data_IF_484341563751
#
_entry.id   IF_484341563751
#
_cell.length_a   1.000
_cell.length_b   1.000
_cell.length_c   1.000
_cell.angle_alpha   90.00
_cell.angle_beta   90.00
_cell.angle_gamma   90.00
#
_symmetry.space_group_name_H-M   'P 1'
#
loop_
_entity.id
_entity.type
_entity.pdbx_description
1 polymer ?
#
# COMPACT_ATOMS: atom_id res chain seq x y z
N UNK A 1 13.57 6.36 -31.20
CA UNK A 1 12.01 6.51 -30.03
C UNK A 1 11.76 8.14 -30.14
N UNK A 2 10.62 8.50 -30.42
CA UNK A 2 10.44 9.91 -30.45
C UNK A 2 10.06 10.37 -28.88
N UNK A 3 10.47 11.14 -28.15
CA UNK A 3 10.71 11.61 -27.01
C UNK A 3 9.08 12.35 -26.31
N UNK A 4 8.56 12.89 -27.19
CA UNK A 4 6.81 12.46 -26.74
C UNK A 4 5.92 11.47 -26.30
N UNK A 5 6.72 10.26 -27.42
CA UNK A 5 6.32 8.97 -27.04
C UNK A 5 6.44 8.45 -25.70
N UNK A 6 8.05 8.50 -25.39
CA UNK A 6 8.66 8.30 -24.21
C UNK A 6 7.27 9.13 -23.18
N UNK A 7 7.61 9.86 -22.75
CA UNK A 7 7.15 11.09 -21.96
C UNK A 7 5.64 10.17 -22.06
N UNK A 8 4.74 10.34 -22.70
CA UNK A 8 3.22 9.57 -22.49
C UNK A 8 3.21 8.04 -22.69
N UNK A 9 4.27 7.57 -22.75
CA UNK A 9 4.50 6.22 -22.30
C UNK A 9 4.81 5.81 -20.71
N UNK A 10 5.27 7.17 -20.40
CA UNK A 10 5.52 6.97 -19.08
C UNK A 10 4.36 7.37 -18.34
N UNK A 11 3.75 8.48 -18.44
CA UNK A 11 2.64 8.82 -18.10
C UNK A 11 1.43 7.82 -17.74
N UNK A 12 1.07 6.99 -18.97
CA UNK A 12 0.00 6.45 -19.04
C UNK A 12 0.37 4.88 -18.22
N UNK A 13 1.92 4.96 -18.32
CA UNK A 13 2.15 3.34 -17.36
C UNK A 13 2.01 4.32 -15.88
N UNK A 14 2.01 5.19 -15.09
CA UNK A 14 1.66 5.85 -13.96
C UNK A 14 0.30 6.03 -13.76
N UNK A 15 -0.40 6.34 -14.71
CA UNK A 15 -2.00 6.28 -14.41
C UNK A 15 -2.66 4.76 -14.19
N UNK A 16 -2.31 4.05 -15.10
CA UNK A 16 -2.49 2.40 -14.66
C UNK A 16 -1.76 2.02 -13.80
N UNK A 17 -0.80 2.00 -13.15
CA UNK A 17 -0.27 1.54 -12.18
C UNK A 17 -1.30 2.81 -10.82
N UNK A 18 -1.14 4.03 -10.60
CA UNK A 18 -2.53 4.53 -9.96
C UNK A 18 -3.72 3.73 -9.93
N UNK A 19 -4.67 3.67 -10.42
CA UNK A 19 -6.00 2.90 -10.65
C UNK A 19 -5.58 1.64 -10.57
N UNK A 20 -4.22 0.70 -10.73
CA UNK A 20 -4.22 -0.42 -10.00
C UNK A 20 -3.98 -0.15 -8.46
N UNK A 21 -3.61 0.43 -7.94
CA UNK A 21 -2.86 0.83 -6.72
C UNK A 21 -4.34 0.94 -5.72
N UNK A 22 -5.14 2.09 -6.60
CA UNK A 22 -6.55 2.18 -5.50
C UNK A 22 -7.14 0.85 -5.96
N UNK A 23 -7.59 0.24 -6.60
CA UNK A 23 -8.10 -0.75 -6.60
C UNK A 23 -7.36 -2.23 -5.15
N UNK A 24 -6.16 -1.92 -5.43
CA UNK A 24 -5.75 -2.72 -4.16
C UNK A 24 -5.79 -2.12 -2.96
N UNK A 25 -5.61 -1.37 -2.73
CA UNK A 25 -5.83 0.14 -1.59
C UNK A 25 -7.55 -0.08 -0.97
N UNK A 26 -8.48 -0.31 -2.08
CA UNK A 26 -10.00 -0.43 -1.71
C UNK A 26 -10.49 -1.95 -1.19
N UNK A 27 -9.21 -3.19 -1.62
CA UNK A 27 -9.75 -3.94 -1.14
C UNK A 27 -8.96 -4.64 0.44
N UNK A 28 -7.61 -3.51 0.72
CA UNK A 28 -7.13 -3.64 1.57
C UNK A 28 -7.93 -3.12 2.76
N UNK A 29 -8.42 -1.98 2.35
CA UNK A 29 -9.37 -0.98 3.34
C UNK A 29 -10.91 -2.84 3.84
N UNK A 30 -11.34 -3.55 3.12
CA UNK A 30 -11.79 -4.33 4.28
C UNK A 30 -11.41 -5.21 5.46
N UNK A 31 -10.49 -5.53 5.09
CA UNK A 31 -9.71 -5.61 6.28
C UNK A 31 -9.22 -5.09 7.35
N UNK A 32 -9.22 -3.85 7.15
CA UNK A 32 -8.71 -2.48 8.23
C UNK A 32 -10.21 -1.94 8.54
N UNK A 33 -10.13 -2.11 9.96
CA UNK A 33 -11.38 -0.64 10.08
C UNK A 33 -11.13 -0.01 11.35
N UNK A 34 -9.69 0.18 11.19
CA UNK A 34 -9.26 1.27 12.23
C UNK A 34 -8.47 2.79 11.41
N UNK A 35 -8.51 2.47 10.66
CA UNK A 35 -7.82 3.52 8.98
C UNK A 35 -8.50 3.64 8.43
N UNK A 36 -9.28 4.45 8.04
CA UNK A 36 -10.20 5.18 7.06
C UNK A 36 -9.47 5.63 5.48
N UNK A 37 -8.03 5.70 5.66
CA UNK A 37 -7.21 6.33 4.51
C UNK A 37 -6.11 5.35 3.68
N UNK A 38 -6.77 4.23 4.28
CA UNK A 38 -5.55 2.93 3.19
C UNK A 38 -5.55 3.32 1.96
N UNK A 39 -4.13 3.19 1.85
CA UNK A 39 -3.14 3.01 0.39
C UNK A 39 -2.57 3.27 0.06
N UNK A 40 -1.84 2.83 -1.36
CA UNK A 40 -1.16 1.94 -2.10
C UNK A 40 -0.14 2.55 -2.89
N UNK A 41 1.15 2.44 -2.41
CA UNK A 41 2.48 3.29 -2.92
C UNK A 41 3.49 1.97 -3.53
N UNK A 42 4.07 2.26 -4.22
CA UNK A 42 5.44 1.49 -4.60
C UNK A 42 6.58 2.34 -4.40
N UNK A 43 7.33 1.38 -3.71
CA UNK A 43 8.50 1.65 -2.98
C UNK A 43 9.51 1.04 -4.11
N UNK A 44 10.71 1.24 -3.85
CA UNK A 44 11.67 0.96 -4.63
C UNK A 44 12.53 -0.04 -3.97
N UNK A 45 11.97 -0.10 -2.84
CA UNK A 45 13.28 -1.77 -2.23
C UNK A 45 12.33 -2.91 -2.24
N UNK A 46 10.96 -2.47 -2.05
CA UNK A 46 9.90 -3.53 -0.71
C UNK A 46 8.64 -3.40 -2.14
N UNK A 47 8.15 -3.06 -3.60
CA UNK A 47 7.90 -3.23 -4.21
C UNK A 47 6.33 -2.80 -4.01
N UNK A 48 5.02 -3.06 -4.31
CA UNK A 48 3.75 -2.74 -4.37
C UNK A 48 3.76 -2.85 -2.31
N UNK A 49 2.98 -1.58 -1.78
CA UNK A 49 2.87 -1.80 -0.30
C UNK A 49 1.29 -0.75 -0.12
N UNK A 50 1.11 -1.65 1.11
CA UNK A 50 -0.68 -1.24 1.71
C UNK A 50 0.36 -0.16 2.78
N UNK A 51 -0.78 1.09 2.88
CA UNK A 51 -0.06 2.22 3.75
C UNK A 51 -1.26 2.34 4.56
N UNK A 52 -1.27 2.41 6.23
CA UNK A 52 -2.08 2.47 6.95
C UNK A 52 -1.74 3.05 8.52
N UNK A 53 -1.99 4.16 8.88
CA UNK A 53 -1.87 4.93 10.15
C UNK A 53 -2.39 3.73 11.53
N UNK A 54 -1.44 3.03 11.75
CA UNK A 54 -1.59 3.01 13.11
C UNK A 54 -1.48 3.94 14.43
N UNK A 55 -2.40 3.66 15.04
CA UNK A 55 -2.29 4.74 16.57
C UNK A 55 -1.13 4.79 17.69
N UNK A 56 -0.51 3.17 17.27
CA UNK A 56 0.58 2.86 18.33
C UNK A 56 2.20 2.93 17.93
N UNK A 57 2.42 4.32 16.99
CA UNK A 57 3.54 4.87 16.33
C UNK A 57 4.34 3.68 15.32
N UNK A 58 4.45 3.60 14.03
CA UNK A 58 5.12 3.20 12.82
C UNK A 58 6.11 4.45 12.77
N UNK A 59 6.21 5.53 13.99
CA UNK A 59 7.05 6.90 13.77
C UNK A 59 8.91 6.27 13.22
N UNK A 60 9.28 5.59 12.18
CA UNK A 60 10.80 5.58 12.27
C UNK A 60 10.97 6.77 11.35
N UNK A 61 10.08 7.68 10.60
CA UNK A 61 10.75 8.83 9.65
C UNK A 61 9.97 9.59 9.20
N UNK A 62 8.85 9.85 10.26
CA UNK A 62 8.36 11.23 10.12
C UNK A 62 7.06 11.02 9.09
N UNK A 63 7.12 9.82 8.55
CA UNK A 63 5.45 9.38 7.84
C UNK A 63 4.62 8.72 9.38
N UNK A 64 3.58 9.17 8.86
CA UNK A 64 2.68 8.60 10.25
C UNK A 64 1.66 7.40 9.72
N UNK A 65 2.05 6.96 8.62
CA UNK A 65 1.46 5.48 8.22
C UNK A 65 2.17 4.25 8.28
N UNK A 66 2.34 2.98 9.02
CA UNK A 66 2.97 2.10 8.91
C UNK A 66 3.27 1.47 7.10
N UNK A 67 4.18 0.88 6.65
CA UNK A 67 4.39 0.47 5.57
C UNK A 67 4.07 -1.21 5.19
N UNK A 68 3.69 -1.77 4.53
CA UNK A 68 3.33 -3.03 4.45
C UNK A 68 3.41 -3.44 3.08
N UNK A 69 4.22 -4.69 2.56
CA UNK A 69 4.49 -5.02 1.11
C UNK A 69 2.96 -5.89 0.77
N UNK A 70 2.34 -5.41 0.00
CA UNK A 70 1.25 -6.11 -0.57
C UNK A 70 1.06 -7.74 -0.03
N UNK A 71 2.14 -8.23 -1.00
CA UNK A 71 2.23 -9.83 -0.77
C UNK A 71 1.59 -10.68 0.30
N UNK A 72 2.56 -10.18 1.59
CA UNK A 72 2.49 -10.32 2.82
C UNK A 72 1.37 -10.22 3.33
N UNK A 73 0.95 -8.77 3.10
CA UNK A 73 -0.48 -8.50 4.03
C UNK A 73 -1.59 -8.97 3.47
N UNK A 74 -1.34 -9.23 1.99
CA UNK A 74 -2.70 -10.03 1.62
C UNK A 74 -2.79 -11.47 1.87
N UNK A 75 -1.44 -11.97 2.31
CA UNK A 75 -1.06 -13.64 2.48
C UNK A 75 -1.65 -13.87 3.80
N UNK A 76 -2.01 -12.53 4.47
CA UNK A 76 -1.59 -12.36 6.66
C UNK A 76 -3.70 -12.63 6.17
N UNK A 77 -4.09 -11.52 5.70
CA UNK A 77 -5.45 -11.69 5.99
C UNK A 77 -6.44 -12.32 4.90
N UNK A 78 -5.73 -13.24 4.27
CA UNK A 78 -6.54 -14.40 3.55
C UNK A 78 -6.95 -15.14 4.48
N UNK A 79 -6.61 -15.40 5.35
CA UNK A 79 -6.45 -16.79 7.06
C UNK A 79 -7.91 -16.05 7.56
N UNK A 80 -7.94 -14.68 7.76
CA UNK A 80 -8.63 -13.87 8.34
C UNK A 80 -9.73 -12.79 7.98
N UNK A 81 -10.75 -12.66 8.44
CA UNK A 81 -11.91 -11.39 8.26
C UNK A 81 -11.53 -9.93 8.10
N UNK A 82 -10.33 -9.67 9.42
CA UNK A 82 -10.38 -8.39 9.71
C UNK A 82 -8.49 -8.90 10.05
N UNK A 83 -7.81 -8.02 10.23
CA UNK A 83 -6.36 -8.02 11.03
C UNK A 83 -6.88 -6.92 11.84
N UNK A 84 -5.60 -6.57 13.20
CA UNK A 84 -5.60 -5.41 14.01
C UNK A 84 -4.20 -4.83 14.18
N UNK A 85 -4.57 -3.54 14.11
CA UNK A 85 -3.18 -2.09 14.03
C UNK A 85 -1.50 -2.89 14.53
N UNK A 86 -1.82 -4.21 15.87
CA UNK A 86 -0.84 -4.71 16.04
C UNK A 86 0.41 -6.08 15.12
N UNK A 87 -1.00 -6.72 14.10
CA UNK A 87 -0.31 -7.43 13.29
C UNK A 87 -0.07 -6.67 11.94
N UNK A 88 -0.92 -6.14 11.89
CA UNK A 88 -0.31 -4.93 10.56
C UNK A 88 0.86 -4.11 10.84
N UNK A 89 1.08 -4.10 12.06
CA UNK A 89 2.26 -3.58 12.29
C UNK A 89 3.78 -4.83 12.15
N UNK A 90 3.18 -5.74 12.40
CA UNK A 90 4.27 -6.95 12.77
C UNK A 90 4.79 -7.59 11.40
N UNK A 91 4.35 -7.16 10.25
CA UNK A 91 4.25 -7.44 8.80
C UNK A 91 4.91 -6.55 8.32
N UNK A 92 4.80 -5.17 8.69
CA UNK A 92 4.73 -3.80 8.35
C UNK A 92 6.49 -4.06 8.28
N UNK A 93 7.05 -3.27 7.48
CA UNK A 93 8.67 -2.46 7.49
C UNK A 93 8.72 -1.07 8.15
#
# INVERSE_FOLDING_TARGET
MDINQMIKKADDAYINYRHRCESLAKEAQKYIDWDDKVSCEHLPADGLCILATVPSDCNMSGMPECVCPADPFFSSVKAKEKITPDEFKEISI
#
